data_IF_316242779943
#
_entry.id   IF_316242779943
#
_cell.length_a   1.000
_cell.length_b   1.000
_cell.length_c   1.000
_cell.angle_alpha   90.00
_cell.angle_beta   90.00
_cell.angle_gamma   90.00
#
_symmetry.space_group_name_H-M   'P 1'
#
loop_
_entity.id
_entity.type
_entity.pdbx_description
1 polymer ?
#
# COMPACT_ATOMS: atom_id res chain seq x y z
N UNK A 1 7.75 -8.01 -17.08
CA UNK A 1 8.25 -8.41 -16.34
C UNK A 1 9.63 -7.95 -15.97
N UNK A 2 10.50 -8.40 -17.29
CA UNK A 2 11.98 -7.88 -17.30
C UNK A 2 12.01 -6.60 -16.70
N UNK A 3 11.25 -5.56 -17.62
CA UNK A 3 11.59 -4.21 -17.01
C UNK A 3 11.79 -3.27 -16.21
N UNK A 4 10.98 -3.57 -14.72
CA UNK A 4 10.51 -3.06 -13.78
C UNK A 4 11.70 -4.08 -12.87
N UNK A 5 12.16 -5.28 -13.07
CA UNK A 5 12.92 -5.90 -12.31
C UNK A 5 14.58 -4.98 -12.90
N UNK A 6 14.43 -5.02 -13.98
CA UNK A 6 16.00 -3.61 -14.33
C UNK A 6 15.84 -2.49 -13.92
N UNK A 7 14.39 -1.64 -13.50
CA UNK A 7 14.98 -1.01 -12.93
C UNK A 7 14.99 -0.49 -11.25
N UNK A 8 14.85 -1.97 -10.79
CA UNK A 8 14.95 -2.36 -9.07
C UNK A 8 16.34 -2.29 -9.25
N UNK A 9 17.47 -2.72 -10.01
CA UNK A 9 18.19 -3.95 -10.17
C UNK A 9 19.40 -2.79 -9.20
N UNK A 10 19.30 -1.59 -9.86
CA UNK A 10 19.98 -0.49 -9.13
C UNK A 10 19.84 -0.04 -7.52
N UNK A 11 18.98 -0.25 -7.25
CA UNK A 11 18.34 0.57 -5.47
C UNK A 11 19.20 -0.73 -4.71
N UNK A 12 19.12 -0.13 -3.69
CA UNK A 12 19.59 -0.71 -2.31
C UNK A 12 18.77 -1.90 -1.61
N UNK A 13 19.07 -2.89 -1.59
CA UNK A 13 18.11 -4.16 -0.91
C UNK A 13 17.51 -3.82 0.05
N UNK A 14 16.52 -3.65 0.89
CA UNK A 14 15.96 -4.06 1.75
C UNK A 14 15.84 -5.35 2.18
N UNK A 15 16.53 -6.13 3.38
CA UNK A 15 16.39 -7.41 3.57
C UNK A 15 16.93 -7.27 5.32
N UNK A 16 16.11 -8.93 5.31
CA UNK A 16 16.17 -9.01 6.76
C UNK A 16 14.09 -9.20 7.05
N UNK A 17 13.83 -9.75 8.64
CA UNK A 17 12.45 -9.48 9.02
C UNK A 17 12.29 -8.14 9.46
N UNK A 18 13.24 -7.29 9.77
CA UNK A 18 13.22 -5.99 10.23
C UNK A 18 14.26 -5.10 9.14
N UNK A 19 13.57 -4.12 8.28
CA UNK A 19 14.28 -3.16 8.21
C UNK A 19 14.08 -1.95 8.61
N UNK A 20 15.12 -1.70 9.08
CA UNK A 20 15.02 -0.24 9.48
C UNK A 20 15.68 0.50 9.01
N UNK A 21 14.63 1.96 9.11
CA UNK A 21 15.33 3.60 8.12
C UNK A 21 15.48 4.35 9.64
N UNK A 22 16.85 4.76 9.30
CA UNK A 22 17.49 5.50 10.71
C UNK A 22 17.73 7.13 9.66
N UNK A 23 17.25 7.83 9.96
CA UNK A 23 17.80 9.43 9.33
C UNK A 23 17.51 9.73 8.14
N UNK A 24 17.67 10.25 7.30
CA UNK A 24 17.43 10.78 5.87
C UNK A 24 18.38 9.69 4.98
N UNK A 25 17.03 8.77 3.90
CA UNK A 25 17.67 7.77 2.97
C UNK A 25 18.03 8.49 1.48
N UNK A 26 19.47 8.19 1.15
CA UNK A 26 19.41 8.51 -0.15
C UNK A 26 18.91 7.51 -1.20
N UNK A 27 17.95 7.63 -1.87
CA UNK A 27 17.67 6.47 -2.70
C UNK A 27 16.75 5.73 -2.30
N UNK A 28 15.80 4.77 -3.55
CA UNK A 28 15.11 3.93 -2.60
C UNK A 28 15.53 2.46 -2.35
N UNK A 29 15.34 1.66 -2.05
CA UNK A 29 15.32 0.26 -1.23
C UNK A 29 14.19 -0.74 -1.63
N UNK A 30 14.50 -1.59 -2.31
CA UNK A 30 13.95 -3.00 -3.27
C UNK A 30 13.68 -4.22 -2.42
N UNK A 31 12.56 -4.37 -1.64
CA UNK A 31 12.47 -5.43 -0.95
C UNK A 31 11.84 -6.96 -2.53
N UNK A 32 12.09 -7.82 -2.74
CA UNK A 32 11.80 -8.66 -3.28
C UNK A 32 11.19 -9.83 -2.71
N UNK A 33 9.96 -9.98 -3.06
CA UNK A 33 9.28 -11.47 -2.60
C UNK A 33 9.43 -11.73 -1.23
N UNK A 34 9.11 -10.46 -0.50
CA UNK A 34 9.04 -11.25 1.00
C UNK A 34 7.51 -11.37 1.59
N UNK A 35 8.06 -12.70 2.26
CA UNK A 35 7.35 -13.47 3.00
C UNK A 35 6.84 -12.84 3.95
N UNK A 36 7.68 -12.25 5.45
CA UNK A 36 7.17 -11.72 6.36
C UNK A 36 8.52 -10.22 6.66
N UNK A 37 7.95 -9.16 6.92
CA UNK A 37 8.69 -8.10 6.53
C UNK A 37 8.48 -6.75 7.44
N UNK A 38 9.15 -6.02 8.29
CA UNK A 38 8.71 -5.14 8.96
C UNK A 38 9.70 -4.36 8.83
N UNK A 39 9.17 -3.06 8.17
CA UNK A 39 9.87 -1.80 7.94
C UNK A 39 9.40 -0.96 8.60
N UNK A 40 10.52 -0.26 9.47
CA UNK A 40 10.57 0.70 10.78
C UNK A 40 11.23 1.74 10.65
N UNK A 41 10.40 3.16 10.71
CA UNK A 41 10.85 4.48 10.34
C UNK A 41 11.37 5.24 11.30
N UNK A 42 12.52 4.94 12.17
CA UNK A 42 12.67 6.00 13.37
C UNK A 42 12.18 7.32 13.27
N UNK A 43 12.03 8.00 14.51
CA UNK A 43 11.64 9.44 14.57
C UNK A 43 12.25 10.16 13.76
N UNK A 44 11.38 10.88 13.14
CA UNK A 44 12.30 11.95 12.22
C UNK A 44 12.75 11.53 10.93
N UNK A 45 12.71 10.26 10.64
CA UNK A 45 13.59 9.83 9.78
C UNK A 45 12.59 9.39 8.39
N UNK A 46 13.09 9.03 7.19
CA UNK A 46 12.81 9.21 5.72
C UNK A 46 13.48 8.32 4.86
N UNK A 47 12.72 7.56 4.25
CA UNK A 47 13.22 6.85 3.20
C UNK A 47 11.85 6.16 1.93
N UNK A 48 12.33 5.47 1.42
CA UNK A 48 11.44 5.04 0.15
C UNK A 48 11.75 3.54 0.12
N UNK A 49 10.60 2.87 0.20
CA UNK A 49 10.71 1.25 -0.19
C UNK A 49 9.95 1.15 -1.42
N UNK A 50 10.46 -0.17 -2.39
CA UNK A 50 9.98 -0.46 -3.50
C UNK A 50 9.67 -1.86 -2.85
N UNK A 51 8.72 -2.45 -2.64
CA UNK A 51 8.44 -4.22 -2.58
C UNK A 51 7.72 -4.64 -3.65
N UNK A 52 8.14 -5.67 -4.38
CA UNK A 52 7.66 -5.94 -5.50
C UNK A 52 7.30 -7.89 -5.12
N UNK A 53 6.47 -8.28 -5.94
CA UNK A 53 5.80 -9.70 -5.96
C UNK A 53 6.46 -10.25 -7.24
N UNK A 54 7.34 -11.42 -6.96
CA UNK A 54 7.53 -11.97 -9.01
C UNK A 54 6.78 -13.05 -8.68
N UNK A 55 6.84 -13.67 -7.79
CA UNK A 55 6.47 -14.93 -7.53
C UNK A 55 5.17 -15.04 -6.65
N UNK A 56 4.46 -16.11 -7.43
CA UNK A 56 3.35 -16.62 -6.66
C UNK A 56 3.83 -16.70 -4.99
N UNK A 57 2.67 -15.93 -4.08
CA UNK A 57 3.33 -16.10 -2.36
C UNK A 57 2.00 -15.22 -1.70
N UNK A 58 2.78 -15.48 -0.12
CA UNK A 58 1.63 -15.20 0.68
C UNK A 58 2.79 -13.73 1.16
N UNK A 59 2.43 -12.49 1.52
CA UNK A 59 3.49 -11.44 1.65
C UNK A 59 3.09 -11.40 3.49
N UNK A 60 3.21 -11.14 3.98
CA UNK A 60 3.00 -10.40 4.98
C UNK A 60 3.74 -9.15 5.60
N UNK A 61 3.40 -7.36 5.43
CA UNK A 61 4.31 -6.64 5.53
C UNK A 61 3.92 -6.28 6.80
N UNK A 62 4.10 -5.65 7.66
CA UNK A 62 4.30 -4.63 8.99
C UNK A 62 5.31 -3.28 8.86
N UNK A 63 4.65 -1.95 8.45
CA UNK A 63 5.24 -0.83 8.20
C UNK A 63 4.79 -0.06 9.78
N UNK A 64 6.02 0.54 9.97
CA UNK A 64 5.93 1.61 11.39
C UNK A 64 6.58 2.62 10.95
N UNK A 65 5.52 3.92 11.25
CA UNK A 65 6.13 5.11 10.62
C UNK A 65 6.43 6.05 12.64
N UNK A 66 7.41 5.56 12.92
CA UNK A 66 7.81 6.26 13.95
C UNK A 66 7.13 8.34 14.05
N UNK A 67 7.01 8.52 15.13
CA UNK A 67 6.99 10.33 15.69
C UNK A 67 7.87 10.96 14.39
N UNK A 68 7.14 11.57 13.68
CA UNK A 68 7.72 13.01 12.60
C UNK A 68 8.57 12.26 11.52
N UNK A 69 8.26 10.51 11.25
CA UNK A 69 8.78 10.07 10.09
C UNK A 69 7.93 9.96 9.05
N UNK A 70 8.69 9.91 7.79
CA UNK A 70 8.50 10.00 6.53
C UNK A 70 8.43 8.60 5.18
N UNK A 71 8.00 8.27 5.23
CA UNK A 71 7.65 6.96 4.43
C UNK A 71 7.10 6.99 2.82
N UNK A 72 7.51 6.21 1.89
CA UNK A 72 7.10 5.97 0.48
C UNK A 72 7.10 4.70 0.25
N UNK A 73 6.39 3.79 0.41
CA UNK A 73 6.46 2.42 0.02
C UNK A 73 5.34 2.36 -1.68
N UNK A 74 6.19 1.62 -2.23
CA UNK A 74 5.45 1.35 -3.67
C UNK A 74 5.43 -0.07 -3.36
N UNK A 75 4.36 -0.58 -3.62
CA UNK A 75 3.87 -1.86 -3.87
C UNK A 75 3.51 -2.62 -4.83
N UNK A 76 4.33 -3.39 -5.94
CA UNK A 76 4.07 -3.71 -7.42
C UNK A 76 3.36 -5.38 -7.65
N UNK A 77 2.83 -5.55 -8.32
CA UNK A 77 2.16 -7.14 -8.39
C UNK A 77 2.64 -7.46 -9.61
N UNK A 78 3.38 -8.26 -9.61
CA UNK A 78 4.12 -9.14 -11.57
C UNK A 78 3.36 -10.42 -11.25
N UNK A 79 3.37 -11.17 -10.26
CA UNK A 79 2.66 -12.43 -10.25
C UNK A 79 1.69 -12.66 -9.14
N UNK A 80 0.51 -13.50 -9.24
CA UNK A 80 -0.47 -13.65 -8.60
C UNK A 80 0.03 -14.27 -7.02
N UNK A 81 -0.40 -12.71 -6.30
CA UNK A 81 0.11 -13.04 -4.51
C UNK A 81 -0.81 -12.00 -3.66
N UNK A 82 -0.66 -13.01 -2.48
CA UNK A 82 -1.46 -12.31 -1.43
C UNK A 82 -0.70 -11.47 -0.53
N UNK A 83 -1.39 -10.15 -0.27
CA UNK A 83 -0.71 -9.67 0.79
C UNK A 83 -1.39 -8.76 1.80
N UNK A 84 -0.85 -8.94 3.00
CA UNK A 84 -1.23 -8.15 4.02
C UNK A 84 -0.54 -7.23 4.49
N UNK A 85 -0.97 -5.86 4.39
CA UNK A 85 -0.07 -4.75 4.66
C UNK A 85 -1.04 -4.22 6.23
N UNK A 86 -0.17 -4.18 7.04
CA UNK A 86 -0.34 -3.23 8.20
C UNK A 86 0.27 -2.02 8.35
N UNK A 87 -0.15 -1.19 8.66
CA UNK A 87 0.50 0.17 8.57
C UNK A 87 -0.02 1.10 10.21
N UNK A 88 1.41 1.01 10.94
CA UNK A 88 0.77 1.73 11.97
C UNK A 88 1.74 3.22 12.32
N UNK A 89 1.04 4.58 12.72
CA UNK A 89 1.54 5.94 12.22
C UNK A 89 1.78 6.41 13.43
N UNK A 90 2.52 7.34 14.37
CA UNK A 90 2.45 7.49 14.97
C UNK A 90 2.81 9.42 14.85
N UNK A 91 2.47 10.21 15.66
CA UNK A 91 2.88 11.91 15.85
C UNK A 91 3.43 11.98 14.87
N UNK A 92 2.42 13.01 14.05
CA UNK A 92 3.14 14.10 13.12
C UNK A 92 3.46 13.12 11.08
N UNK A 93 3.59 11.78 11.45
CA UNK A 93 4.46 10.94 10.58
C UNK A 93 3.49 11.28 9.18
N UNK A 94 4.10 11.06 8.04
CA UNK A 94 3.61 10.78 6.46
C UNK A 94 4.05 9.48 6.26
N UNK A 95 2.88 8.53 5.85
CA UNK A 95 2.95 7.82 4.86
C UNK A 95 2.28 7.58 3.68
N UNK A 96 3.09 7.78 2.60
CA UNK A 96 2.34 7.67 1.31
C UNK A 96 2.70 5.75 0.69
N UNK A 97 1.39 5.58 0.28
CA UNK A 97 1.46 3.86 0.14
C UNK A 97 0.99 4.06 -1.61
N UNK A 98 1.48 3.08 -2.41
CA UNK A 98 1.46 3.07 -3.95
C UNK A 98 1.12 1.51 -4.31
N UNK A 99 -0.14 1.05 -4.09
CA UNK A 99 -0.24 0.04 -4.65
C UNK A 99 -0.52 -0.58 -6.06
N UNK A 100 0.39 -1.23 -7.00
CA UNK A 100 0.01 -1.45 -8.43
C UNK A 100 -0.01 -3.21 -8.48
N UNK A 101 -1.07 -3.19 -9.20
CA UNK A 101 -1.78 -4.81 -9.54
C UNK A 101 -1.75 -4.76 -10.78
N UNK A 102 -0.67 -5.88 -11.67
CA UNK A 102 -0.46 -5.71 -12.70
C UNK A 102 -0.92 -7.29 -13.20
N UNK A 103 -1.56 -8.04 -12.40
CA UNK A 103 -1.74 -9.47 -12.86
C UNK A 103 -2.99 -9.69 -11.47
N UNK A 104 -3.36 -10.46 -11.67
CA UNK A 104 -3.97 -11.28 -10.50
C UNK A 104 -3.55 -10.75 -9.07
N UNK A 105 -4.14 -10.41 -7.99
CA UNK A 105 -3.50 -10.29 -6.66
C UNK A 105 -4.58 -10.05 -6.10
N UNK A 106 -4.26 -10.13 -4.33
CA UNK A 106 -5.21 -10.31 -3.43
C UNK A 106 -4.23 -9.17 -1.88
N UNK A 107 -4.68 -7.88 -2.31
CA UNK A 107 -4.10 -7.14 -1.45
C UNK A 107 -5.25 -6.58 -0.25
N UNK A 108 -4.47 -6.66 1.15
CA UNK A 108 -5.29 -5.79 2.11
C UNK A 108 -4.58 -4.70 3.04
N UNK A 109 -5.23 -3.81 3.13
CA UNK A 109 -4.57 -2.92 3.61
C UNK A 109 -5.06 -2.54 4.81
N UNK A 110 -4.63 -2.49 6.34
CA UNK A 110 -4.92 -1.78 7.87
C UNK A 110 -4.14 -1.05 7.59
N UNK A 111 -4.45 0.18 8.34
CA UNK A 111 -3.82 1.28 8.34
C UNK A 111 -4.60 2.05 9.75
N UNK A 112 -3.39 2.29 10.56
CA UNK A 112 -4.03 2.86 11.83
C UNK A 112 -3.54 3.97 11.94
N UNK A 113 -3.76 5.14 12.18
CA UNK A 113 -3.30 6.41 12.58
C UNK A 113 -3.69 6.56 14.13
N UNK A 114 -2.28 6.38 15.17
CA UNK A 114 -2.21 6.25 16.37
C UNK A 114 -1.96 7.33 16.95
N UNK A 115 -1.28 8.21 16.21
CA UNK A 115 -0.80 9.81 16.69
C UNK A 115 -1.38 11.09 15.66
N UNK A 116 -1.66 12.02 16.87
CA UNK A 116 -2.28 13.09 16.55
C UNK A 116 -1.34 13.80 15.05
N UNK A 117 -2.35 14.45 14.45
CA UNK A 117 -1.69 14.80 12.87
C UNK A 117 -0.96 14.12 12.04
N UNK A 118 -0.93 12.71 12.05
CA UNK A 118 -0.52 11.60 11.27
C UNK A 118 -1.26 11.62 9.91
N UNK A 119 -0.81 11.49 9.01
CA UNK A 119 -1.14 11.53 7.45
C UNK A 119 -1.13 10.39 6.54
N UNK A 120 -1.95 9.73 6.12
CA UNK A 120 -1.78 8.55 5.16
C UNK A 120 -2.46 8.93 4.11
N UNK A 121 -1.80 8.55 2.82
CA UNK A 121 -2.26 8.87 1.45
C UNK A 121 -1.83 7.10 0.65
N UNK A 122 -2.91 6.87 0.59
CA UNK A 122 -3.39 5.36 -0.11
C UNK A 122 -3.28 5.90 -1.83
N UNK A 123 -2.57 5.74 -2.78
CA UNK A 123 -2.81 5.23 -4.34
C UNK A 123 -2.89 3.86 -4.74
N UNK A 124 -4.15 3.52 -4.77
CA UNK A 124 -4.07 2.19 -5.63
C UNK A 124 -4.31 1.96 -7.29
N UNK A 125 -4.21 1.34 -7.93
CA UNK A 125 -4.14 1.06 -9.40
C UNK A 125 -4.05 -0.68 -9.46
N UNK A 126 -5.13 -1.31 -10.46
CA UNK A 126 -5.02 -2.70 -11.31
C UNK A 126 -5.53 -2.83 -12.42
N UNK A 127 -5.03 -3.49 -13.04
CA UNK A 127 -5.09 -3.61 -14.40
C UNK A 127 -5.14 -5.09 -14.31
N UNK A 128 -6.82 -5.53 -15.26
CA UNK A 128 -7.04 -6.96 -14.64
C UNK A 128 -7.32 -7.05 -16.53
N UNK A 129 -6.74 -8.10 -17.02
CA UNK A 129 -7.06 -8.94 -18.36
C UNK A 129 -7.35 -9.92 -18.01
N UNK A 130 -8.04 -10.71 -19.56
CA UNK A 130 -8.39 -11.99 -19.66
C UNK A 130 -9.24 -12.21 -18.31
N UNK A 131 -9.02 -13.37 -17.87
CA UNK A 131 -9.35 -13.78 -16.28
C UNK A 131 -9.10 -14.05 -15.45
N UNK A 132 -8.27 -12.54 -15.33
CA UNK A 132 -7.45 -12.15 -13.76
C UNK A 132 -8.60 -11.71 -12.84
N UNK A 133 -8.06 -11.84 -11.66
CA UNK A 133 -9.42 -11.22 -10.68
C UNK A 133 -8.25 -10.43 -9.42
N UNK A 134 -8.30 -8.89 -9.42
CA UNK A 134 -7.85 -8.19 -8.83
C UNK A 134 -8.36 -7.69 -7.43
N UNK A 135 -8.18 -7.50 -6.29
CA UNK A 135 -9.04 -7.42 -5.06
C UNK A 135 -7.78 -6.08 -3.98
N UNK A 136 -8.35 -5.57 -4.00
CA UNK A 136 -8.16 -4.55 -2.79
C UNK A 136 -8.79 -4.17 -1.86
N UNK A 137 -8.53 -4.54 -0.86
CA UNK A 137 -9.42 -4.11 0.49
C UNK A 137 -8.48 -3.04 1.34
N UNK A 138 -8.74 -2.32 1.60
CA UNK A 138 -8.62 -0.89 2.73
C UNK A 138 -9.52 -0.63 3.92
N UNK A 139 -8.94 -0.74 4.95
CA UNK A 139 -9.58 -0.75 6.11
C UNK A 139 -8.23 0.84 6.77
N UNK A 140 -8.99 1.80 6.84
CA UNK A 140 -8.29 3.43 7.89
C UNK A 140 -8.76 3.40 8.89
N UNK A 141 -8.01 3.70 10.06
CA UNK A 141 -8.66 3.74 11.41
C UNK A 141 -7.91 4.90 11.70
N UNK A 142 -8.99 5.74 12.10
CA UNK A 142 -8.29 7.16 13.04
C UNK A 142 -8.43 7.15 14.74
N UNK A 143 -7.81 6.44 15.24
CA UNK A 143 -7.97 6.49 16.62
C UNK A 143 -7.47 7.21 17.46
N UNK A 144 -7.37 8.53 16.73
CA UNK A 144 -6.64 9.92 17.75
C UNK A 144 -7.05 10.89 16.71
N UNK A 145 -7.20 12.74 17.60
CA UNK A 145 -7.80 13.63 17.07
C UNK A 145 -6.55 13.87 15.72
N UNK A 146 -7.47 14.81 14.98
CA UNK A 146 -6.37 15.75 13.61
C UNK A 146 -5.68 15.03 12.50
N UNK A 147 -6.11 13.74 12.48
CA UNK A 147 -5.79 12.93 11.83
C UNK A 147 -6.06 13.14 10.15
N UNK A 148 -5.24 13.12 9.24
CA UNK A 148 -5.41 13.20 7.92
C UNK A 148 -5.68 11.21 7.01
N UNK A 149 -6.52 11.12 6.36
CA UNK A 149 -6.21 9.76 5.50
C UNK A 149 -6.53 10.15 4.33
N UNK A 150 -6.42 9.90 2.73
CA UNK A 150 -6.80 9.90 1.50
C UNK A 150 -6.07 8.76 0.62
N UNK A 151 -7.42 8.16 0.26
CA UNK A 151 -7.26 6.96 -0.54
C UNK A 151 -7.94 7.30 -1.55
N UNK A 152 -7.35 6.81 -2.77
CA UNK A 152 -7.64 6.80 -4.65
C UNK A 152 -7.64 5.53 -5.30
N UNK A 153 -7.83 5.09 -5.35
CA UNK A 153 -8.21 3.83 -5.91
C UNK A 153 -8.75 3.96 -7.47
N UNK A 154 -8.01 3.32 -8.73
CA UNK A 154 -8.56 3.11 -9.92
C UNK A 154 -8.66 1.61 -10.73
N UNK A 155 -9.56 0.66 -10.95
CA UNK A 155 -9.28 -0.40 -11.29
C UNK A 155 -9.77 -0.03 -13.13
N UNK A 156 -8.84 -0.95 -13.59
CA UNK A 156 -9.53 -1.12 -15.35
C UNK A 156 -9.42 -2.54 -15.73
N UNK A 157 -10.59 -3.02 -15.91
CA UNK A 157 -11.19 -4.33 -16.62
C UNK A 157 -11.14 -4.58 -18.26
N UNK A 158 -10.82 -5.72 -18.75
CA UNK A 158 -11.14 -6.11 -20.08
C UNK A 158 -11.35 -7.46 -20.00
N UNK A 159 -11.84 -8.11 -20.70
CA UNK A 159 -11.72 -9.37 -21.23
C UNK A 159 -13.49 -9.83 -20.33
N UNK A 160 -12.71 -11.11 -19.48
CA UNK A 160 -14.16 -11.68 -18.12
C UNK A 160 -12.93 -11.21 -16.90
N UNK A 161 -12.52 -10.54 -17.02
CA UNK A 161 -11.57 -9.96 -15.81
C UNK A 161 -12.59 -9.64 -14.42
N UNK A 162 -11.82 -9.90 -13.27
CA UNK A 162 -12.98 -9.19 -12.20
C UNK A 162 -12.05 -8.42 -11.41
N UNK A 163 -12.51 -7.60 -11.16
CA UNK A 163 -11.74 -6.32 -9.81
C UNK A 163 -12.75 -6.14 -8.31
N UNK A 164 -12.12 -5.89 -7.33
CA UNK A 164 -12.57 -5.84 -6.16
C UNK A 164 -12.22 -4.99 -5.68
N UNK A 165 -13.08 -4.00 -5.35
CA UNK A 165 -12.55 -2.91 -4.34
C UNK A 165 -13.61 -2.56 -2.86
N UNK A 166 -12.90 -3.06 -1.83
CA UNK A 166 -13.70 -2.68 -0.55
C UNK A 166 -13.22 -1.79 0.75
N UNK A 167 -13.52 -0.83 0.62
CA UNK A 167 -12.88 0.23 1.57
C UNK A 167 -13.87 1.00 2.69
N UNK A 168 -13.22 0.41 4.21
CA UNK A 168 -13.77 1.10 5.48
C UNK A 168 -13.06 2.18 5.85
N UNK A 169 -13.67 3.31 6.35
CA UNK A 169 -12.98 4.43 7.29
C UNK A 169 -13.40 4.17 8.45
N UNK A 170 -12.42 3.94 9.29
CA UNK A 170 -13.39 3.77 10.79
C UNK A 170 -12.75 5.04 11.72
N UNK A 171 -13.64 6.04 12.38
CA UNK A 171 -13.04 6.94 13.11
C UNK A 171 -13.84 7.23 14.82
N UNK A 172 -12.58 6.65 15.52
CA UNK A 172 -12.98 6.63 17.02
C UNK A 172 -13.74 7.64 17.64
N UNK A 173 -14.62 7.61 18.60
CA UNK A 173 -15.38 8.86 19.22
C UNK A 173 -14.42 10.12 19.52
N UNK A 174 -13.58 9.55 20.14
CA UNK A 174 -13.00 10.85 20.30
C UNK A 174 -11.79 11.45 19.43
N UNK A 175 -12.15 10.96 18.17
CA UNK A 175 -10.70 11.12 16.83
C UNK A 175 -11.54 12.47 16.45
N UNK A 176 -11.35 13.58 17.40
CA UNK A 176 -12.04 14.64 16.51
C UNK A 176 -11.21 15.34 15.22
N UNK A 177 -11.81 16.32 14.54
CA UNK A 177 -11.53 16.98 13.13
C UNK A 177 -10.49 16.04 12.41
N UNK A 178 -10.92 14.87 12.19
CA UNK A 178 -10.46 13.97 11.25
C UNK A 178 -10.75 14.42 9.92
N UNK A 179 -10.31 14.23 8.80
CA UNK A 179 -10.31 14.93 7.35
C UNK A 179 -10.06 13.37 6.92
N UNK A 180 -10.92 12.66 6.48
CA UNK A 180 -10.90 11.35 5.66
C UNK A 180 -11.48 10.95 4.19
N UNK A 181 -10.83 10.65 3.28
CA UNK A 181 -11.50 10.84 1.99
C UNK A 181 -10.83 9.61 1.26
N UNK A 182 -11.96 9.33 0.49
CA UNK A 182 -12.06 7.94 -0.03
C UNK A 182 -12.92 7.69 -1.58
N UNK A 183 -11.93 7.66 -2.90
CA UNK A 183 -12.08 7.46 -4.34
C UNK A 183 -11.96 6.39 -4.77
N UNK A 184 -12.75 5.69 -5.49
CA UNK A 184 -12.66 4.82 -6.34
C UNK A 184 -13.32 5.39 -7.58
N UNK A 185 -12.40 5.02 -8.73
CA UNK A 185 -12.79 4.76 -10.28
C UNK A 185 -12.43 3.90 -11.12
N UNK A 186 -13.54 3.05 -12.00
CA UNK A 186 -13.46 2.32 -12.81
C UNK A 186 -13.57 2.38 -13.91
N UNK A 187 -12.72 1.42 -14.64
CA UNK A 187 -13.55 1.37 -16.48
C UNK A 187 -13.45 -0.15 -16.17
N UNK A 188 -14.72 -0.31 -17.47
CA UNK A 188 -14.49 -1.67 -18.01
C UNK A 188 -14.55 -1.52 -19.35
N UNK A 189 -13.98 -2.47 -20.41
CA UNK A 189 -13.11 -2.47 -21.38
C UNK A 189 -13.66 -3.33 -22.09
N UNK A 190 -15.03 -4.11 -21.40
CA UNK A 190 -15.28 -5.19 -22.30
C UNK A 190 -16.70 -5.46 -21.69
N UNK A 191 -17.70 -6.21 -21.95
CA UNK A 191 -19.45 -6.38 -21.89
C UNK A 191 -18.97 -7.36 -20.49
N UNK A 192 -18.10 -7.97 -20.46
CA UNK A 192 -17.86 -9.59 -19.25
C UNK A 192 -17.23 -9.13 -18.46
N UNK A 193 -16.43 -8.02 -18.69
CA UNK A 193 -15.51 -7.39 -17.33
C UNK A 193 -16.64 -7.14 -16.09
N UNK A 194 -15.75 -6.92 -14.64
CA UNK A 194 -17.07 -6.91 -13.55
C UNK A 194 -15.93 -6.63 -12.61
N UNK A 195 -16.21 -4.98 -12.26
CA UNK A 195 -15.57 -4.85 -10.73
C UNK A 195 -17.09 -4.12 -10.13
N UNK A 196 -16.37 -5.04 -8.71
CA UNK A 196 -17.47 -4.54 -7.58
C UNK A 196 -16.60 -3.43 -6.54
N UNK A 197 -17.43 -2.63 -5.81
CA UNK A 197 -17.39 -1.67 -4.63
C UNK A 197 -18.06 -1.31 -3.99
#
# INVERSE_FOLDING_TARGET
MTAILDIIRDFRTAQGEVFRIEGTQDGPYAAVDPRHMRIEAAAGASGRVVVVHTAPDMSSLEIVAAENARLEITEVFLAEAFAEVAVKQFARSLCRLTAVQLTSANASYTIDLDGRDAENMLGGVFLAGGEEHCVVKLRTNHNVPDCRSNSYIKGVAGGSARGEFCGLVYVAPDAQHTDAQQQNRNILLSETAHIAT
#
